data_IF_327008637197
#
_entry.id   IF_327008637197
#
_cell.length_a   1.000
_cell.length_b   1.000
_cell.length_c   1.000
_cell.angle_alpha   90.00
_cell.angle_beta   90.00
_cell.angle_gamma   90.00
#
_symmetry.space_group_name_H-M   'P 1'
#
loop_
_entity.id
_entity.type
_entity.pdbx_description
1 polymer ?
#
# COMPACT_ATOMS: atom_id res chain seq x y z
N UNK A 1 -14.23 -0.79 -2.55
CA UNK A 1 -13.53 -1.53 -3.93
C UNK A 1 -12.13 -0.54 -4.36
N UNK A 2 -11.77 -1.78 -4.64
CA UNK A 2 -10.43 -1.33 -5.34
C UNK A 2 -10.67 0.11 -6.49
N UNK A 3 -10.44 0.97 -7.08
CA UNK A 3 -10.17 1.17 -8.02
C UNK A 3 -10.38 0.77 -9.32
N UNK A 4 -10.85 0.88 -10.44
CA UNK A 4 -11.56 0.19 -11.58
C UNK A 4 -10.64 1.12 -12.20
N UNK A 5 -9.89 0.00 -13.42
CA UNK A 5 -8.74 0.54 -14.03
C UNK A 5 -9.42 1.17 -15.43
N UNK A 6 -9.20 1.85 -15.81
CA UNK A 6 -10.02 2.84 -17.22
C UNK A 6 -9.94 1.64 -18.32
N UNK A 7 -11.20 1.81 -19.14
CA UNK A 7 -10.85 0.75 -20.53
C UNK A 7 -9.53 0.40 -21.16
N UNK A 8 -9.38 -1.01 -21.56
CA UNK A 8 -7.80 -0.99 -21.58
C UNK A 8 -6.79 -1.36 -21.04
N UNK A 9 -6.68 -0.48 -19.66
CA UNK A 9 -5.89 -1.22 -18.86
C UNK A 9 -6.31 -2.16 -17.98
N UNK A 10 -5.27 -2.77 -17.52
CA UNK A 10 -5.15 -3.79 -16.84
C UNK A 10 -5.27 -3.33 -15.25
N UNK A 11 -5.26 -3.98 -13.91
CA UNK A 11 -4.99 -3.18 -12.77
C UNK A 11 -3.05 -3.39 -12.65
N UNK A 12 -2.74 -2.15 -13.04
CA UNK A 12 -1.68 -1.50 -13.26
C UNK A 12 -1.11 -1.20 -11.40
N UNK A 13 0.29 -1.75 -11.08
CA UNK A 13 0.27 -1.23 -9.70
C UNK A 13 -0.15 0.05 -9.77
N UNK A 14 -1.01 0.26 -8.01
CA UNK A 14 -1.44 1.37 -7.57
C UNK A 14 -0.32 2.52 -6.47
N UNK A 15 0.22 3.32 -6.71
CA UNK A 15 0.81 4.16 -5.93
C UNK A 15 0.42 4.92 -4.63
N UNK A 16 0.32 4.75 -3.71
CA UNK A 16 -0.39 5.53 -2.59
C UNK A 16 -0.02 5.03 -1.22
N UNK A 17 -0.06 6.27 -0.12
CA UNK A 17 -0.15 6.21 1.45
C UNK A 17 -0.68 5.47 1.76
N UNK A 18 -0.14 4.08 2.53
CA UNK A 18 -1.22 2.77 3.65
C UNK A 18 -1.05 3.70 4.84
N UNK A 19 -2.11 3.47 5.69
CA UNK A 19 -2.24 4.24 6.88
C UNK A 19 -3.28 3.96 7.95
N UNK A 20 -3.64 4.20 9.23
CA UNK A 20 -4.22 3.57 9.99
C UNK A 20 -4.67 2.73 9.79
N UNK A 21 -3.76 1.31 10.32
CA UNK A 21 -4.20 -0.29 9.77
C UNK A 21 -4.49 -0.66 11.27
N UNK A 22 -5.80 -1.70 10.99
CA UNK A 22 -6.26 -2.04 11.94
C UNK A 22 -6.89 -3.53 11.84
N UNK A 23 -6.71 -4.15 12.86
CA UNK A 23 -7.10 -5.79 12.75
C UNK A 23 -8.22 -6.07 12.66
N UNK A 24 -9.04 -6.91 12.29
CA UNK A 24 -10.27 -7.31 12.40
C UNK A 24 -10.61 -9.12 12.44
N UNK A 25 -10.21 -10.05 13.53
CA UNK A 25 -10.27 -10.93 13.07
C UNK A 25 -8.98 -11.34 12.43
N UNK A 26 -9.09 -12.22 10.89
CA UNK A 26 -8.42 -12.55 9.65
C UNK A 26 -7.89 -11.72 8.92
N UNK A 27 -8.68 -10.39 8.90
CA UNK A 27 -7.91 -9.04 7.88
C UNK A 27 -7.27 -7.80 8.60
N UNK A 28 -6.87 -7.16 7.81
CA UNK A 28 -6.70 -5.58 8.44
C UNK A 28 -7.25 -4.51 7.29
N UNK A 29 -7.98 -4.00 7.79
CA UNK A 29 -7.91 -2.44 7.16
C UNK A 29 -7.16 -1.62 7.37
N UNK A 30 -7.27 -0.71 6.35
CA UNK A 30 -6.28 -0.04 6.06
C UNK A 30 -6.89 1.04 5.37
N UNK A 31 -6.42 2.51 5.42
CA UNK A 31 -6.52 3.69 4.74
C UNK A 31 -5.25 3.56 3.55
N UNK A 32 -6.09 4.07 2.32
CA UNK A 32 -5.25 4.33 1.23
C UNK A 32 -5.34 5.48 0.41
N UNK A 33 -4.61 6.54 0.19
CA UNK A 33 -4.55 7.85 -0.31
C UNK A 33 -3.78 7.65 -1.76
N UNK A 34 -4.45 7.54 -2.95
CA UNK A 34 -3.48 7.51 -3.92
C UNK A 34 -2.44 8.78 -4.19
N UNK A 35 -0.99 8.10 -4.88
CA UNK A 35 -0.20 9.16 -5.14
C UNK A 35 0.04 9.19 -6.74
N UNK A 36 0.21 10.35 -7.21
CA UNK A 36 0.43 10.49 -8.62
C UNK A 36 1.96 11.15 -8.46
N UNK A 37 2.18 10.12 -9.07
CA UNK A 37 3.86 10.21 -9.34
C UNK A 37 4.16 11.81 -10.21
N UNK A 38 5.21 12.68 -9.63
CA UNK A 38 5.36 14.01 -10.28
C UNK A 38 6.81 14.38 -10.36
N UNK A 39 7.26 15.10 -11.56
CA UNK A 39 9.14 15.30 -11.55
C UNK A 39 9.62 15.67 -9.85
N UNK A 40 10.05 14.82 -9.69
CA UNK A 40 10.99 14.82 -8.83
C UNK A 40 10.39 14.34 -6.95
N UNK A 41 9.09 13.44 -7.08
CA UNK A 41 8.67 13.06 -6.02
C UNK A 41 7.24 12.08 -6.09
N UNK A 42 6.57 12.43 -5.55
CA UNK A 42 5.06 11.76 -5.34
C UNK A 42 3.86 12.78 -4.64
N UNK A 43 2.55 13.66 -5.12
CA UNK A 43 1.77 13.91 -4.09
C UNK A 43 0.20 13.16 -4.29
N UNK A 44 -0.49 13.45 -3.13
CA UNK A 44 -1.80 12.40 -3.08
C UNK A 44 -2.74 13.21 -4.19
N UNK A 45 -3.48 12.03 -4.32
CA UNK A 45 -4.41 12.50 -5.93
C UNK A 45 -5.76 13.49 -4.98
N UNK A 46 -5.74 13.28 -3.71
CA UNK A 46 -6.93 13.84 -2.98
C UNK A 46 -8.55 12.51 -2.66
N UNK A 47 -7.70 11.70 -3.28
CA UNK A 47 -9.05 10.69 -3.09
C UNK A 47 -8.22 9.68 -1.85
N UNK A 48 -9.19 8.99 -1.47
CA UNK A 48 -9.15 8.86 0.16
C UNK A 48 -10.25 7.19 -0.07
N UNK A 49 -9.37 5.80 0.11
CA UNK A 49 -10.48 4.87 0.13
C UNK A 49 -9.76 4.34 1.39
N UNK A 50 -10.40 2.84 1.75
CA UNK A 50 -10.00 1.57 2.57
C UNK A 50 -10.42 0.72 1.70
N UNK A 51 -9.20 -0.61 2.33
CA UNK A 51 -9.25 -1.73 1.86
C UNK A 51 -9.28 -2.56 3.07
N UNK A 52 -10.01 -3.45 3.05
CA UNK A 52 -9.48 -5.03 3.94
C UNK A 52 -8.92 -6.21 3.29
N UNK A 53 -7.86 -6.31 3.74
CA UNK A 53 -6.81 -6.98 3.18
C UNK A 53 -6.52 -8.65 4.28
N UNK A 54 -5.98 -9.71 4.01
CA UNK A 54 -5.29 -10.67 4.88
C UNK A 54 -4.49 -10.11 5.57
N UNK A 55 -4.48 -10.51 6.54
CA UNK A 55 -3.17 -10.67 7.78
C UNK A 55 -1.97 -10.70 6.91
N UNK A 56 -2.12 -12.01 6.51
CA UNK A 56 -1.09 -12.82 6.01
C UNK A 56 -0.70 -12.09 4.23
N UNK A 57 -1.27 -10.96 3.90
CA UNK A 57 -0.47 -9.97 2.76
C UNK A 57 0.85 -9.96 2.70
N UNK A 58 1.59 -10.47 2.04
CA UNK A 58 3.13 -10.02 1.94
C UNK A 58 3.29 -8.75 1.15
N UNK A 59 4.16 -8.12 2.05
CA UNK A 59 4.95 -6.99 1.78
C UNK A 59 6.18 -6.95 1.79
N UNK A 60 6.76 -6.42 0.80
CA UNK A 60 8.28 -6.02 0.80
C UNK A 60 8.46 -4.70 1.18
N UNK A 61 9.40 -4.80 1.93
CA UNK A 61 9.55 -3.27 2.93
C UNK A 61 11.23 -3.38 2.77
N UNK A 62 11.41 -2.24 3.31
CA UNK A 62 13.24 -1.93 3.21
C UNK A 62 13.20 -1.00 4.50
N UNK A 63 12.50 0.58 4.43
CA UNK A 63 12.95 1.26 5.38
C UNK A 63 11.70 0.90 6.94
N UNK A 64 10.67 0.54 6.63
CA UNK A 64 10.20 -0.24 7.90
C UNK A 64 10.39 -1.40 8.35
N UNK A 65 11.39 -2.17 7.46
CA UNK A 65 12.38 -3.12 8.40
C UNK A 65 13.98 -2.50 8.85
N UNK A 66 14.08 -1.27 9.18
CA UNK A 66 15.18 -0.77 9.34
C UNK A 66 16.43 -1.25 8.22
N UNK A 67 15.94 -0.87 7.04
CA UNK A 67 16.97 -0.21 6.20
C UNK A 67 17.49 -1.53 5.15
N UNK A 68 16.90 -2.69 5.68
CA UNK A 68 17.00 -3.90 5.08
C UNK A 68 15.97 -4.37 4.12
N UNK A 69 16.01 -4.35 2.78
CA UNK A 69 15.07 -5.33 1.94
C UNK A 69 14.83 -7.06 2.99
N UNK A 70 13.38 -7.10 3.30
CA UNK A 70 12.99 -8.19 3.99
C UNK A 70 11.45 -8.23 3.37
N UNK A 71 11.05 -9.17 3.23
CA UNK A 71 9.64 -10.06 2.30
C UNK A 71 9.12 -10.15 4.97
N UNK A 72 7.80 -9.18 4.10
CA UNK A 72 6.98 -9.23 5.87
C UNK A 72 5.88 -9.26 5.43
N UNK A 73 4.54 -9.70 6.57
CA UNK A 73 3.35 -10.13 6.31
C UNK A 73 2.42 -8.39 7.03
N UNK A 74 2.08 -8.22 6.29
CA UNK A 74 0.98 -6.74 6.94
C UNK A 74 0.59 -6.90 8.37
N UNK A 75 0.20 -7.99 8.74
CA UNK A 75 -0.16 -7.90 10.38
C UNK A 75 1.21 -7.51 11.24
N UNK A 76 2.94 -8.17 10.58
CA UNK A 76 3.76 -7.72 11.18
C UNK A 76 4.12 -6.43 11.56
N UNK A 77 3.09 -5.48 10.50
CA UNK A 77 3.21 -4.05 10.33
C UNK A 77 2.31 -2.67 11.07
N UNK A 78 1.38 -3.60 11.87
CA UNK A 78 0.11 -2.36 12.25
C UNK A 78 0.76 -1.64 12.98
N UNK A 79 1.57 -1.37 14.06
CA UNK A 79 2.10 -0.60 15.15
C UNK A 79 2.51 0.25 13.69
N UNK A 80 3.74 0.38 12.90
CA UNK A 80 3.92 1.17 12.33
C UNK A 80 2.91 1.88 11.07
N UNK A 81 2.23 1.28 10.57
CA UNK A 81 1.22 1.60 9.95
C UNK A 81 -0.35 2.17 10.67
N UNK A 82 0.00 2.22 11.81
CA UNK A 82 -1.51 2.43 12.50
C UNK A 82 -1.31 4.25 12.78
N UNK A 83 -0.30 4.93 12.92
CA UNK A 83 0.10 6.38 12.62
C UNK A 83 -0.32 6.73 11.38
N UNK A 84 0.16 8.11 11.02
CA UNK A 84 -0.23 8.91 9.46
C UNK A 84 0.40 8.11 8.71
N UNK A 85 -0.17 9.28 7.18
CA UNK A 85 0.62 9.58 6.01
C UNK A 85 2.39 9.12 6.16
N UNK A 86 3.15 8.01 6.68
CA UNK A 86 4.42 8.37 6.61
C UNK A 86 5.11 7.21 5.36
N UNK A 87 4.47 6.22 5.18
CA UNK A 87 4.73 5.08 4.39
C UNK A 87 4.20 5.14 3.10
N UNK A 88 4.51 5.04 1.86
CA UNK A 88 4.14 4.81 0.28
C UNK A 88 4.14 3.50 -0.05
N UNK A 89 3.69 3.00 -0.98
CA UNK A 89 3.49 1.47 -1.21
C UNK A 89 3.14 1.40 -2.78
N UNK A 90 3.74 0.62 -2.99
CA UNK A 90 3.15 0.33 -4.95
C UNK A 90 2.19 -0.66 -4.39
N UNK A 91 0.89 -1.03 -4.61
CA UNK A 91 -0.29 -1.92 -4.30
C UNK A 91 -0.18 -2.68 -5.57
N UNK A 92 0.09 -4.07 -5.27
CA UNK A 92 0.23 -4.72 -6.47
C UNK A 92 -1.22 -5.43 -6.64
N UNK A 93 -1.93 -6.08 -7.60
CA UNK A 93 -3.48 -6.12 -7.87
C UNK A 93 -2.96 -7.80 -8.65
N UNK A 94 -3.80 -8.60 -8.53
CA UNK A 94 -4.09 -9.64 -9.20
C UNK A 94 -4.93 -9.41 -10.29
N UNK A 95 -4.98 -10.50 -11.23
CA UNK A 95 -5.88 -10.40 -11.99
C UNK A 95 -7.08 -10.49 -12.23
N UNK A 96 -7.75 -11.27 -11.02
CA UNK A 96 -9.01 -10.51 -10.51
C UNK A 96 -9.72 -9.12 -9.92
N UNK A 97 -8.19 -8.35 -9.74
CA UNK A 97 -8.07 -7.30 -8.95
C UNK A 97 -8.16 -6.85 -7.41
N UNK A 98 -7.60 -8.63 -7.23
CA UNK A 98 -7.53 -8.46 -5.28
C UNK A 98 -6.07 -7.76 -5.35
N UNK A 99 -6.02 -7.00 -3.69
CA UNK A 99 -4.46 -6.96 -3.86
C UNK A 99 -3.88 -8.15 -3.77
N UNK A 100 -2.83 -8.39 -4.31
CA UNK A 100 -1.51 -9.33 -3.91
C UNK A 100 -0.44 -9.22 -3.04
N UNK A 101 -0.04 -7.87 -3.13
CA UNK A 101 1.08 -7.54 -2.33
C UNK A 101 1.07 -6.42 -2.30
N UNK A 102 1.93 -5.59 -1.50
CA UNK A 102 2.50 -4.25 -1.11
C UNK A 102 3.87 -4.22 -1.01
N UNK A 103 4.27 -3.21 -2.01
CA UNK A 103 5.84 -2.99 -1.85
C UNK A 103 6.38 -1.37 -1.55
N UNK A 104 7.00 -1.86 -0.44
CA UNK A 104 7.15 -0.19 -0.01
C UNK A 104 8.02 0.47 -0.98
N UNK A 105 7.20 1.87 -1.01
CA UNK A 105 8.18 2.75 -2.43
C UNK A 105 9.06 3.21 -1.61
N UNK A 106 10.50 2.83 -1.68
CA UNK A 106 11.21 3.53 -0.81
C UNK A 106 11.98 4.63 -1.90
N UNK A 107 11.95 4.34 -3.18
CA UNK A 107 12.24 5.08 -4.06
C UNK A 107 11.64 6.70 -4.03
N UNK A 108 10.71 6.95 -3.77
CA UNK A 108 9.80 8.05 -3.66
C UNK A 108 10.43 9.21 -2.50
N UNK A 109 11.88 8.89 -1.93
CA UNK A 109 12.01 9.80 -1.09
C UNK A 109 13.70 9.19 -1.15
N UNK A 110 14.59 10.63 -1.63
CA UNK A 110 15.93 11.20 -0.86
C UNK A 110 15.13 12.36 -0.78
#
# INVERSE_FOLDING_TARGET
>A
MPPTPAPGAEYAEELAYVYGAVARGDTVRVTVEPLRAVRGGATPTGEVHTLTLPRGTPVEARRLSGGKPADLRLDELLDRLAAGRKWAFAIDYDGEGRVHSLREAYWLGD
#
